data_IF_725988643798
#
_entry.id   IF_725988643798
#
_cell.length_a   1.000
_cell.length_b   1.000
_cell.length_c   1.000
_cell.angle_alpha   90.00
_cell.angle_beta   90.00
_cell.angle_gamma   90.00
#
_symmetry.space_group_name_H-M   'P 1'
#
loop_
_entity.id
_entity.type
_entity.pdbx_description
1 polymer ?
#
# COMPACT_ATOMS: atom_id res chain seq x y z
N UNK A 1 -17.18 4.68 8.80
CA UNK A 1 -17.26 3.21 7.14
C UNK A 1 -17.52 1.53 8.16
N UNK A 2 -18.71 1.64 8.13
CA UNK A 2 -19.00 0.03 8.84
C UNK A 2 -18.90 -1.41 8.22
N UNK A 3 -19.13 -2.01 8.55
CA UNK A 3 -18.52 -3.76 7.47
C UNK A 3 -20.16 -3.81 7.30
N UNK A 4 -19.65 -3.89 5.55
CA UNK A 4 -20.83 -4.37 5.08
C UNK A 4 -21.11 -5.98 4.72
N UNK A 5 -22.01 -6.58 5.34
CA UNK A 5 -22.03 -8.18 5.14
C UNK A 5 -22.47 -8.84 3.32
N UNK A 6 -23.50 -7.70 2.49
CA UNK A 6 -23.71 -8.07 1.53
C UNK A 6 -22.92 -8.42 0.82
N UNK A 7 -21.66 -7.21 0.41
CA UNK A 7 -20.29 -7.69 -0.16
C UNK A 7 -19.65 -8.48 0.29
N UNK A 8 -19.91 -8.77 1.55
CA UNK A 8 -18.66 -9.82 2.05
C UNK A 8 -18.87 -10.81 1.90
N UNK A 9 -20.02 -11.17 1.53
CA UNK A 9 -20.64 -12.73 1.48
C UNK A 9 -20.37 -12.83 0.11
N UNK A 10 -20.59 -11.70 -1.25
CA UNK A 10 -20.68 -12.40 -2.24
C UNK A 10 -19.06 -12.42 -2.77
N UNK A 11 -18.25 -11.83 -2.05
CA UNK A 11 -16.72 -11.62 -2.54
C UNK A 11 -16.48 -13.60 -1.55
N UNK A 12 -16.73 -13.98 -0.50
CA UNK A 12 -16.33 -15.04 0.16
C UNK A 12 -16.87 -16.07 -0.87
N UNK A 13 -18.31 -16.00 -1.36
CA UNK A 13 -19.02 -17.15 -2.30
C UNK A 13 -18.14 -17.10 -3.62
N UNK A 14 -17.44 -16.39 -4.20
CA UNK A 14 -17.08 -15.86 -5.37
C UNK A 14 -15.42 -16.88 -5.42
N UNK A 15 -15.04 -16.63 -4.02
CA UNK A 15 -13.66 -17.14 -3.20
C UNK A 15 -13.80 -18.82 -3.58
N UNK A 16 -14.88 -18.64 -2.41
CA UNK A 16 -15.00 -20.60 -2.27
C UNK A 16 -15.48 -21.19 -3.20
N UNK A 17 -16.38 -20.47 -4.63
CA UNK A 17 -16.74 -20.98 -5.75
C UNK A 17 -15.68 -21.62 -6.89
N UNK A 18 -14.36 -20.21 -6.76
CA UNK A 18 -13.54 -20.39 -7.90
C UNK A 18 -12.05 -21.72 -7.19
N UNK A 19 -12.26 -21.56 -5.86
CA UNK A 19 -11.18 -22.65 -4.80
C UNK A 19 -12.09 -24.44 -5.24
N UNK A 20 -13.38 -24.53 -4.77
CA UNK A 20 -14.02 -25.47 -4.93
C UNK A 20 -15.24 -26.13 -6.31
N UNK A 21 -15.12 -25.25 -6.99
CA UNK A 21 -16.63 -25.52 -7.82
C UNK A 21 -15.48 -25.76 -9.28
N UNK A 22 -14.77 -25.02 -9.42
CA UNK A 22 -13.89 -24.73 -10.73
C UNK A 22 -12.91 -26.27 -10.68
N UNK A 23 -12.70 -26.93 -11.10
CA UNK A 23 -11.69 -27.92 -11.53
C UNK A 23 -10.34 -27.23 -12.11
N UNK A 24 -9.23 -27.95 -11.38
CA UNK A 24 -8.28 -27.15 -11.24
C UNK A 24 -7.49 -27.00 -12.78
N UNK A 25 -7.15 -26.46 -13.25
CA UNK A 25 -6.52 -26.27 -15.31
C UNK A 25 -5.48 -27.22 -15.41
N UNK A 26 -5.39 -27.58 -16.22
CA UNK A 26 -4.10 -28.93 -16.59
C UNK A 26 -2.79 -27.66 -16.89
N UNK A 27 -1.82 -28.17 -15.98
CA UNK A 27 -0.59 -27.34 -15.78
C UNK A 27 -0.58 -26.63 -14.52
N UNK A 28 -1.57 -26.38 -13.68
CA UNK A 28 -1.58 -25.72 -12.20
C UNK A 28 -1.82 -26.31 -11.46
N UNK A 29 -0.98 -26.01 -10.28
CA UNK A 29 -0.83 -26.85 -8.83
C UNK A 29 -2.21 -26.50 -8.04
N UNK A 30 -2.73 -27.46 -7.01
CA UNK A 30 -3.84 -27.07 -6.51
C UNK A 30 -3.72 -25.79 -5.62
N UNK A 31 -2.53 -25.61 -4.84
CA UNK A 31 -1.97 -24.74 -3.99
C UNK A 31 -2.20 -22.89 -4.67
N UNK A 32 -1.18 -23.36 -6.15
CA UNK A 32 -1.45 -22.08 -7.21
C UNK A 32 -2.83 -21.63 -7.23
N UNK A 33 -3.98 -22.84 -7.78
CA UNK A 33 -5.38 -22.52 -7.56
C UNK A 33 -5.99 -21.65 -6.90
N UNK A 34 -5.99 -22.05 -5.13
CA UNK A 34 -6.23 -22.22 -4.10
C UNK A 34 -5.51 -20.46 -3.70
N UNK A 35 -4.79 -20.20 -4.14
CA UNK A 35 -4.16 -18.87 -4.04
C UNK A 35 -4.49 -17.86 -5.31
N UNK A 36 -5.10 -18.07 -6.33
CA UNK A 36 -5.99 -17.75 -7.16
C UNK A 36 -7.51 -17.25 -7.10
N UNK A 37 -8.05 -18.19 -6.07
CA UNK A 37 -9.29 -18.09 -5.23
C UNK A 37 -9.09 -17.03 -4.61
N UNK A 38 -8.41 -17.43 -3.39
CA UNK A 38 -8.12 -15.98 -2.26
C UNK A 38 -7.62 -14.43 -3.23
N UNK A 39 -6.73 -14.39 -4.00
CA UNK A 39 -6.49 -13.22 -4.52
C UNK A 39 -7.68 -12.73 -5.34
N UNK A 40 -8.47 -13.16 -5.67
CA UNK A 40 -9.96 -13.17 -6.67
C UNK A 40 -10.99 -12.61 -5.15
N UNK A 41 -11.22 -13.23 -4.73
CA UNK A 41 -11.75 -13.00 -3.18
C UNK A 41 -11.22 -11.90 -2.38
N UNK A 42 -10.09 -11.09 -2.72
CA UNK A 42 -9.50 -10.03 -1.72
C UNK A 42 -10.28 -8.88 -2.83
N UNK A 43 -9.92 -8.91 -4.22
CA UNK A 43 -10.36 -7.99 -5.19
C UNK A 43 -11.38 -7.57 -5.02
N UNK A 44 -12.20 -8.40 -5.03
CA UNK A 44 -13.70 -8.11 -4.93
C UNK A 44 -14.35 -7.60 -3.65
N UNK A 45 -13.75 -8.34 -2.79
CA UNK A 45 -14.12 -7.50 -1.43
C UNK A 45 -13.24 -6.13 -1.50
N UNK A 46 -12.52 -5.43 -1.97
CA UNK A 46 -11.67 -4.05 -1.93
C UNK A 46 -12.95 -3.23 -2.76
N UNK A 47 -13.21 -3.78 -4.19
CA UNK A 47 -14.03 -3.48 -5.22
C UNK A 47 -15.80 -3.23 -4.30
N UNK A 48 -16.00 -4.42 -3.53
CA UNK A 48 -17.25 -4.01 -2.86
C UNK A 48 -17.12 -3.01 -1.17
N UNK A 49 -16.04 -2.81 -1.61
CA UNK A 49 -15.66 -1.64 -0.16
C UNK A 49 -16.75 -2.47 1.18
N UNK A 50 -16.24 -3.68 1.19
CA UNK A 50 -16.64 -4.40 2.86
C UNK A 50 -16.26 -3.74 3.70
N UNK A 51 -14.85 -3.48 3.85
CA UNK A 51 -13.91 -3.08 4.60
C UNK A 51 -12.93 -1.69 4.49
N UNK A 52 -11.98 -1.09 5.36
CA UNK A 52 -11.15 0.10 5.15
C UNK A 52 -10.22 -1.34 4.36
N UNK A 53 -9.11 -0.81 3.47
CA UNK A 53 -8.44 -1.54 2.90
C UNK A 53 -7.22 -2.37 3.73
N UNK A 54 -6.66 -1.40 4.63
CA UNK A 54 -6.16 -1.91 5.60
C UNK A 54 -6.28 -3.14 6.48
N UNK A 55 -7.40 -3.24 6.82
CA UNK A 55 -8.03 -4.49 7.72
C UNK A 55 -8.19 -5.44 6.53
N UNK A 56 -8.62 -5.16 5.53
CA UNK A 56 -8.61 -6.17 4.64
C UNK A 56 -7.37 -6.73 3.85
N UNK A 57 -6.59 -6.11 4.19
CA UNK A 57 -5.01 -6.81 3.83
C UNK A 57 -4.47 -7.47 4.62
N UNK A 58 -5.06 -6.80 6.22
CA UNK A 58 -4.37 -7.83 7.29
C UNK A 58 -5.17 -9.09 7.38
N UNK A 59 -5.80 -9.07 6.86
CA UNK A 59 -6.93 -10.64 6.84
C UNK A 59 -6.57 -11.17 5.19
N UNK A 60 -6.13 -11.05 4.58
CA UNK A 60 -5.64 -11.67 3.29
C UNK A 60 -4.23 -12.37 3.47
N UNK A 61 -3.57 -11.43 4.23
CA UNK A 61 -1.69 -12.13 4.81
C UNK A 61 -2.36 -12.81 5.93
N UNK A 62 -3.32 -12.61 6.81
CA UNK A 62 -3.01 -13.71 7.77
C UNK A 62 -3.98 -15.47 6.94
N UNK A 63 -4.70 -15.15 6.57
CA UNK A 63 -5.05 -16.14 5.40
C UNK A 63 -4.28 -17.03 4.61
N UNK A 64 -3.33 -15.97 3.94
CA UNK A 64 -2.56 -16.88 3.12
C UNK A 64 -1.46 -17.65 4.27
N UNK A 65 -1.15 -16.88 5.13
CA UNK A 65 -0.42 -17.20 6.16
C UNK A 65 -0.92 -18.68 7.48
N UNK A 66 -2.22 -18.47 7.50
CA UNK A 66 -2.73 -19.44 8.36
C UNK A 66 -3.07 -21.36 7.11
N UNK A 67 -3.01 -20.82 6.05
CA UNK A 67 -3.30 -21.88 4.86
C UNK A 67 -2.41 -22.91 4.66
N UNK A 68 -1.13 -22.07 4.47
CA UNK A 68 0.34 -22.87 4.01
C UNK A 68 0.22 -23.06 2.57
N UNK A 69 -0.62 -21.92 1.89
CA UNK A 69 -0.75 -22.27 0.28
C UNK A 69 0.61 -21.94 -0.14
N UNK A 70 1.53 -21.44 0.24
CA UNK A 70 2.59 -20.95 -0.46
C UNK A 70 4.10 -21.68 -0.05
N UNK A 71 3.74 -22.36 1.33
CA UNK A 71 5.15 -23.08 1.35
C UNK A 71 4.27 -24.63 2.03
N UNK A 72 4.97 -25.60 2.29
CA UNK A 72 5.03 -26.83 3.04
C UNK A 72 4.86 -26.67 4.64
N UNK A 73 6.31 -25.59 5.03
CA UNK A 73 6.09 -24.81 6.22
C UNK A 73 5.18 -24.27 6.90
N UNK A 74 4.72 -24.19 8.00
CA UNK A 74 4.22 -23.23 8.67
C UNK A 74 4.95 -21.83 9.06
N UNK A 75 6.11 -21.99 8.94
CA UNK A 75 6.99 -20.87 9.37
C UNK A 75 7.47 -20.43 7.80
N UNK A 76 7.84 -21.09 7.36
CA UNK A 76 7.66 -20.59 5.37
C UNK A 76 6.85 -19.84 5.23
N UNK A 77 5.04 -20.27 4.94
CA UNK A 77 3.84 -19.96 4.81
C UNK A 77 3.75 -18.42 5.46
N UNK A 78 4.41 -18.61 6.82
CA UNK A 78 4.45 -17.17 7.32
C UNK A 78 5.46 -15.92 7.00
N UNK A 79 6.42 -16.79 6.93
CA UNK A 79 7.54 -15.95 6.24
C UNK A 79 6.99 -15.14 4.60
N UNK A 80 6.86 -16.35 3.81
CA UNK A 80 6.41 -15.44 2.39
C UNK A 80 5.20 -14.68 2.53
N UNK A 81 4.17 -14.61 3.38
CA UNK A 81 3.02 -13.59 3.58
C UNK A 81 3.65 -12.64 4.28
N UNK A 82 4.36 -12.12 4.79
CA UNK A 82 5.53 -11.41 5.38
C UNK A 82 6.37 -10.56 4.65
N UNK A 83 6.38 -10.92 3.68
CA UNK A 83 7.92 -11.18 2.62
C UNK A 83 8.07 -9.57 2.04
N UNK A 84 6.48 -9.03 2.05
CA UNK A 84 6.42 -8.27 1.33
C UNK A 84 6.32 -6.65 2.76
N UNK A 85 6.34 -6.77 3.93
CA UNK A 85 7.13 -6.07 4.72
C UNK A 85 8.45 -6.03 4.76
N UNK A 86 9.51 -7.02 4.30
CA UNK A 86 10.76 -6.74 4.30
C UNK A 86 11.53 -5.49 3.63
N UNK A 87 10.50 -5.29 2.00
CA UNK A 87 10.76 -4.93 1.43
C UNK A 87 11.32 -3.05 1.61
N UNK A 88 12.24 -2.23 1.26
CA UNK A 88 12.48 -1.41 2.02
C UNK A 88 11.23 0.24 1.20
N UNK A 89 10.81 -0.12 -0.19
CA UNK A 89 10.56 0.42 -0.59
C UNK A 89 8.98 0.87 -0.20
N UNK A 90 8.42 0.13 0.50
CA UNK A 90 7.36 0.34 1.43
C UNK A 90 7.45 0.74 2.80
N UNK A 91 8.78 0.71 3.35
CA UNK A 91 8.76 1.46 4.32
C UNK A 91 9.27 2.93 4.43
N UNK A 92 9.90 2.89 3.10
CA UNK A 92 10.15 4.63 2.23
C UNK A 92 8.86 5.00 2.22
N UNK A 93 7.87 4.20 1.55
CA UNK A 93 6.48 5.42 1.35
C UNK A 93 6.06 5.66 2.38
N UNK A 94 5.62 4.64 3.45
CA UNK A 94 5.62 5.09 4.78
C UNK A 94 5.86 5.83 5.39
N UNK A 95 6.89 5.85 5.79
CA UNK A 95 7.69 7.14 5.80
C UNK A 95 7.87 8.45 5.72
N UNK A 96 7.26 8.38 4.23
CA UNK A 96 6.95 9.55 3.47
C UNK A 96 5.86 10.08 3.63
N UNK A 97 4.91 9.44 4.27
CA UNK A 97 3.47 9.51 3.90
C UNK A 97 3.34 9.98 5.36
N UNK A 98 3.85 9.57 6.39
CA UNK A 98 4.22 10.19 8.30
C UNK A 98 4.94 11.49 7.70
N UNK A 99 5.92 11.54 7.12
CA UNK A 99 6.68 13.20 7.36
C UNK A 99 5.64 14.28 6.34
N UNK A 100 4.92 13.46 5.30
CA UNK A 100 4.21 14.26 4.33
C UNK A 100 2.39 14.93 5.59
N UNK A 101 2.43 14.16 6.44
CA UNK A 101 1.39 14.56 7.68
C UNK A 101 1.85 15.13 8.42
N UNK A 102 2.86 15.26 8.89
CA UNK A 102 3.73 15.99 9.90
C UNK A 102 4.02 17.15 9.15
N UNK A 103 4.09 17.10 8.19
CA UNK A 103 4.43 19.07 7.45
C UNK A 103 3.08 19.44 7.49
N UNK A 104 1.82 18.77 7.15
CA UNK A 104 0.69 19.40 7.19
C UNK A 104 0.24 19.70 7.97
N UNK A 105 0.21 18.75 9.28
CA UNK A 105 -0.90 18.96 10.63
C UNK A 105 0.49 19.92 11.66
N UNK A 106 1.78 20.56 10.92
CA UNK A 106 2.13 20.85 11.86
C UNK A 106 2.01 22.84 10.92
N UNK A 107 1.45 22.83 9.53
CA UNK A 107 1.59 23.92 8.67
C UNK A 107 2.99 24.31 8.90
N UNK A 108 3.83 23.28 8.95
CA UNK A 108 5.38 23.73 8.58
C UNK A 108 5.94 24.27 6.98
N UNK A 109 5.03 23.77 5.77
CA UNK A 109 5.26 23.76 4.96
C UNK A 109 4.44 25.46 4.35
N UNK A 110 3.50 25.66 4.97
CA UNK A 110 2.84 26.90 4.83
C UNK A 110 4.03 28.08 5.66
N UNK A 111 4.88 27.87 6.71
CA UNK A 111 5.28 28.65 6.91
C UNK A 111 6.97 28.65 6.57
N UNK A 112 7.36 27.45 5.79
CA UNK A 112 8.28 27.44 5.02
C UNK A 112 7.81 28.36 3.67
N UNK A 113 6.78 28.17 3.53
CA UNK A 113 6.27 28.89 1.86
C UNK A 113 5.94 30.70 1.95
N UNK A 114 5.58 31.08 2.98
CA UNK A 114 5.85 31.75 3.41
C UNK A 114 7.16 33.34 3.86
N UNK A 115 7.84 32.91 4.47
CA UNK A 115 9.42 32.78 4.33
C UNK A 115 10.20 33.02 3.39
N UNK A 116 9.74 31.70 2.22
CA UNK A 116 10.64 31.97 1.13
C UNK A 116 10.25 33.34 0.23
N UNK A 117 8.59 33.49 0.31
CA UNK A 117 7.94 34.77 -0.29
C UNK A 117 8.09 35.85 0.32
N UNK A 118 8.73 36.01 1.49
CA UNK A 118 8.86 37.10 2.27
C UNK A 118 10.53 37.61 1.69
N UNK A 119 11.54 36.84 1.27
CA UNK A 119 12.58 37.41 0.92
C UNK A 119 12.44 37.21 -0.80
N UNK A 120 12.04 36.65 -1.40
CA UNK A 120 11.97 36.43 -2.70
C UNK A 120 11.05 37.50 -3.27
N UNK A 121 9.70 37.26 -2.79
CA UNK A 121 8.43 37.74 -3.56
C UNK A 121 8.18 38.91 -3.89
N UNK A 122 8.99 40.04 -3.80
CA UNK A 122 8.91 41.70 -4.19
C UNK A 122 8.44 41.19 -5.84
N UNK A 123 8.75 40.35 -6.71
CA UNK A 123 8.51 40.31 -7.90
C UNK A 123 7.82 38.59 -8.36
N UNK A 124 6.71 38.87 -9.51
CA UNK A 124 6.31 37.70 -9.95
C UNK A 124 6.96 36.46 -9.96
N UNK A 125 7.47 37.08 -11.02
CA UNK A 125 9.46 36.05 -11.38
C UNK A 125 10.12 35.67 -10.29
N UNK A 126 10.37 36.41 -9.15
CA UNK A 126 10.97 36.35 -8.06
C UNK A 126 9.93 35.15 -6.73
N UNK A 127 9.02 34.76 -7.54
CA UNK A 127 8.04 33.56 -6.90
C UNK A 127 8.59 32.33 -7.50
N UNK A 128 8.02 32.62 -8.96
CA UNK A 128 8.43 31.20 -9.91
C UNK A 128 10.02 30.93 -9.04
N UNK A 129 11.07 31.55 -9.39
CA UNK A 129 12.41 31.13 -8.92
C UNK A 129 12.57 30.52 -7.89
N UNK A 130 11.75 31.35 -6.80
CA UNK A 130 12.06 30.91 -5.69
C UNK A 130 11.78 29.19 -4.96
N UNK A 131 10.34 29.11 -5.93
CA UNK A 131 9.94 27.74 -6.34
C UNK A 131 10.71 26.36 -6.84
N UNK A 132 11.37 26.91 -7.76
CA UNK A 132 12.18 26.31 -8.61
C UNK A 132 13.44 26.26 -7.88
N UNK A 133 14.27 26.64 -7.19
CA UNK A 133 15.21 26.63 -6.50
C UNK A 133 15.34 25.90 -4.85
N UNK A 134 13.91 25.91 -4.62
CA UNK A 134 13.29 25.00 -3.42
C UNK A 134 13.43 23.82 -3.89
N UNK A 135 12.79 23.71 -5.23
CA UNK A 135 12.50 22.17 -5.80
C UNK A 135 13.57 21.95 -5.99
N UNK A 136 15.02 21.99 -6.71
CA UNK A 136 16.15 21.87 -6.78
C UNK A 136 16.91 21.62 -5.32
N UNK A 137 17.00 22.12 -4.31
CA UNK A 137 17.07 22.37 -3.53
C UNK A 137 17.00 21.00 -2.36
N UNK A 138 15.67 20.81 -3.10
CA UNK A 138 14.83 18.93 -2.31
C UNK A 138 15.44 18.16 -2.47
N UNK A 139 15.63 18.13 -3.69
CA UNK A 139 16.22 16.80 -4.85
C UNK A 139 17.46 16.71 -4.42
N UNK A 140 18.31 18.12 -4.67
CA UNK A 140 19.92 17.76 -4.00
C UNK A 140 20.23 17.50 -3.30
N UNK A 141 19.16 17.42 -1.75
CA UNK A 141 19.43 17.10 -0.46
C UNK A 141 19.11 15.79 -0.18
N UNK A 142 17.85 14.85 -0.91
CA UNK A 142 17.97 13.68 -1.53
C UNK A 142 19.20 12.95 -2.11
N UNK A 143 19.71 13.66 -3.22
CA UNK A 143 20.85 13.14 -3.91
C UNK A 143 22.09 12.93 -3.23
N UNK A 144 22.18 13.86 -1.99
CA UNK A 144 23.32 13.74 -1.39
C UNK A 144 23.96 13.38 -0.20
N UNK A 145 22.88 11.95 0.21
CA UNK A 145 22.89 11.21 1.18
C UNK A 145 23.62 9.58 0.59
N UNK A 146 24.82 9.80 0.11
CA UNK A 146 25.10 8.83 0.04
C UNK A 146 25.37 7.39 1.17
N UNK A 147 25.16 6.42 1.29
CA UNK A 147 25.14 5.27 1.94
C UNK A 147 25.76 4.89 3.38
#
# INVERSE_FOLDING_TARGET
MGFRPIPAAISVALALVICFVIPVPEGVTSDAWMLLGMFIGVISAIIGKVMPIGALSILAITLVAVTGVTSETTSGAINDALSSFANPLIWLIGAAIMISRGIIKTGLGERAGYYFIAIWGKKTIGIAYSLAITDLMIVKLHVKLPH
#
